data_IF_650653423595
#
_entry.id   IF_650653423595
#
_cell.length_a   1.000
_cell.length_b   1.000
_cell.length_c   1.000
_cell.angle_alpha   90.00
_cell.angle_beta   90.00
_cell.angle_gamma   90.00
#
_symmetry.space_group_name_H-M   'P 1'
#
loop_
_entity.id
_entity.type
_entity.pdbx_description
1 polymer ?
#
# COMPACT_ATOMS: atom_id res chain seq x y z
N UNK A 1 -46.15 -79.22 -41.86
CA UNK A 1 -44.93 -78.25 -42.36
C UNK A 1 -43.94 -78.02 -43.58
N UNK A 2 -44.78 -77.57 -44.97
CA UNK A 2 -44.27 -77.66 -46.21
C UNK A 2 -42.85 -76.79 -46.25
N UNK A 3 -41.55 -77.57 -46.48
CA UNK A 3 -40.40 -76.83 -46.25
C UNK A 3 -39.85 -76.57 -47.87
N UNK A 4 -39.44 -75.84 -48.57
CA UNK A 4 -38.71 -75.74 -49.69
C UNK A 4 -37.39 -75.38 -49.40
N UNK A 5 -36.38 -76.85 -49.92
CA UNK A 5 -35.22 -76.36 -50.33
C UNK A 5 -34.92 -76.43 -51.63
N UNK A 6 -34.37 -75.42 -51.65
CA UNK A 6 -33.68 -74.84 -52.92
C UNK A 6 -32.39 -73.93 -52.83
N UNK A 7 -31.49 -74.34 -53.78
CA UNK A 7 -29.99 -74.00 -54.10
C UNK A 7 -30.02 -72.51 -54.29
N UNK A 8 -30.90 -72.28 -55.40
CA UNK A 8 -30.98 -70.81 -55.93
C UNK A 8 -32.20 -70.40 -56.19
N UNK A 9 -32.76 -69.28 -56.22
CA UNK A 9 -33.93 -68.49 -56.77
C UNK A 9 -33.24 -67.76 -57.70
N UNK A 10 -33.97 -68.49 -58.85
CA UNK A 10 -34.21 -67.73 -60.27
C UNK A 10 -34.68 -66.84 -61.14
N UNK A 11 -35.13 -65.75 -61.69
CA UNK A 11 -35.79 -65.64 -62.83
C UNK A 11 -36.61 -66.01 -63.47
N UNK A 12 -37.71 -65.94 -64.18
CA UNK A 12 -38.23 -66.91 -64.88
C UNK A 12 -37.36 -66.73 -66.51
N UNK A 13 -36.85 -65.59 -66.52
CA UNK A 13 -35.77 -65.47 -67.84
C UNK A 13 -34.43 -66.27 -67.38
N UNK A 14 -34.62 -66.54 -66.33
CA UNK A 14 -33.55 -67.55 -65.60
C UNK A 14 -31.53 -66.71 -65.87
N UNK A 15 -31.90 -65.02 -66.26
CA UNK A 15 -30.56 -63.95 -66.45
C UNK A 15 -30.90 -63.09 -65.23
N UNK A 16 -31.79 -62.63 -64.98
CA UNK A 16 -32.57 -61.62 -64.08
C UNK A 16 -32.09 -61.86 -62.33
N UNK A 17 -32.42 -60.62 -61.48
CA UNK A 17 -32.63 -61.13 -60.03
C UNK A 17 -34.05 -61.27 -60.11
N UNK A 18 -34.52 -62.56 -59.35
CA UNK A 18 -35.65 -62.41 -58.39
C UNK A 18 -36.19 -61.71 -58.39
N UNK A 19 -37.67 -60.99 -58.36
CA UNK A 19 -38.47 -59.90 -58.39
C UNK A 19 -39.06 -60.38 -56.79
N UNK A 20 -39.06 -59.79 -55.77
CA UNK A 20 -40.28 -60.11 -54.63
C UNK A 20 -40.94 -59.05 -54.20
N UNK A 21 -42.09 -58.54 -55.27
CA UNK A 21 -42.93 -57.19 -54.76
C UNK A 21 -43.16 -56.99 -53.67
N UNK A 22 -43.66 -57.91 -52.66
CA UNK A 22 -44.02 -58.02 -51.26
C UNK A 22 -43.09 -58.19 -50.33
N UNK A 23 -41.96 -58.72 -50.34
CA UNK A 23 -40.63 -58.52 -49.96
C UNK A 23 -40.40 -59.98 -49.26
N UNK A 24 -39.15 -59.67 -48.96
CA UNK A 24 -38.91 -61.58 -47.94
C UNK A 24 -39.14 -61.13 -46.89
N UNK A 25 -39.01 -62.14 -45.59
CA UNK A 25 -38.73 -62.29 -44.47
C UNK A 25 -38.02 -63.35 -44.35
N UNK A 26 -36.44 -62.62 -43.99
CA UNK A 26 -35.77 -64.17 -43.44
C UNK A 26 -35.34 -63.87 -41.85
N UNK A 27 -35.60 -65.20 -41.24
CA UNK A 27 -36.12 -65.17 -39.55
C UNK A 27 -33.81 -65.76 -39.67
N UNK A 28 -33.15 -65.62 -40.48
CA UNK A 28 -31.89 -66.15 -40.49
C UNK A 28 -31.09 -65.30 -40.61
N UNK A 29 -29.61 -65.50 -41.05
CA UNK A 29 -28.51 -64.60 -41.71
C UNK A 29 -28.64 -64.25 -43.13
N UNK A 30 -29.13 -62.89 -43.69
CA UNK A 30 -28.91 -62.86 -44.80
C UNK A 30 -27.15 -62.04 -45.45
N UNK A 31 -26.68 -62.40 -45.99
CA UNK A 31 -25.69 -62.05 -46.66
C UNK A 31 -25.48 -61.27 -48.05
N UNK A 32 -25.73 -60.44 -48.08
CA UNK A 32 -25.89 -59.22 -49.58
C UNK A 32 -24.55 -58.96 -49.35
N UNK A 33 -23.64 -58.66 -50.59
CA UNK A 33 -22.71 -58.39 -51.36
C UNK A 33 -22.94 -56.85 -51.74
N UNK A 34 -24.47 -56.80 -51.98
CA UNK A 34 -24.56 -55.40 -52.67
C UNK A 34 -26.26 -55.43 -52.15
N UNK A 35 -26.47 -54.08 -52.21
CA UNK A 35 -27.88 -53.39 -51.88
C UNK A 35 -27.99 -52.35 -52.96
N UNK A 36 -29.42 -52.90 -53.58
CA UNK A 36 -29.53 -51.89 -54.99
C UNK A 36 -29.89 -50.81 -54.73
N UNK A 37 -29.60 -49.54 -55.19
CA UNK A 37 -29.15 -48.45 -55.37
C UNK A 37 -30.43 -47.91 -55.00
N UNK A 38 -32.23 -47.82 -56.28
CA UNK A 38 -32.95 -48.02 -55.10
C UNK A 38 -33.85 -48.29 -54.25
N UNK A 39 -32.73 -48.86 -53.35
CA UNK A 39 -33.43 -48.80 -51.90
C UNK A 39 -33.26 -47.15 -51.27
N UNK A 40 -34.22 -46.87 -50.67
CA UNK A 40 -33.96 -45.26 -50.28
C UNK A 40 -33.23 -45.25 -48.96
N UNK A 41 -33.97 -46.43 -48.00
CA UNK A 41 -33.28 -46.17 -47.09
C UNK A 41 -33.07 -47.94 -46.23
N UNK A 42 -32.61 -48.40 -45.62
CA UNK A 42 -32.35 -49.95 -44.72
C UNK A 42 -32.28 -49.67 -43.10
N UNK A 43 -33.67 -49.86 -43.00
CA UNK A 43 -34.36 -50.06 -41.47
C UNK A 43 -33.72 -51.61 -41.08
N UNK A 44 -32.75 -51.76 -40.43
CA UNK A 44 -32.04 -52.40 -39.34
C UNK A 44 -31.73 -52.40 -37.74
N UNK A 45 -33.19 -52.14 -37.33
CA UNK A 45 -33.21 -51.46 -36.04
C UNK A 45 -32.48 -51.04 -35.33
N UNK A 46 -32.27 -51.46 -33.64
CA UNK A 46 -31.52 -51.25 -32.85
C UNK A 46 -29.87 -51.63 -32.73
N UNK A 47 -29.64 -53.00 -33.74
CA UNK A 47 -28.64 -53.85 -33.03
C UNK A 47 -27.81 -54.07 -34.66
N UNK A 48 -27.20 -53.12 -35.20
CA UNK A 48 -26.26 -52.70 -35.96
C UNK A 48 -24.86 -52.73 -35.88
N UNK A 49 -23.95 -53.63 -36.58
CA UNK A 49 -23.01 -54.02 -36.11
C UNK A 49 -22.10 -53.50 -37.75
N UNK A 50 -21.38 -52.63 -37.68
CA UNK A 50 -20.86 -52.22 -38.95
C UNK A 50 -19.47 -52.40 -39.22
N UNK A 51 -18.98 -53.49 -38.61
CA UNK A 51 -17.68 -54.38 -38.63
C UNK A 51 -16.19 -53.40 -38.36
N UNK A 52 -15.31 -53.81 -38.86
CA UNK A 52 -14.15 -52.92 -39.00
C UNK A 52 -14.12 -51.75 -39.79
N UNK A 53 -14.38 -52.15 -40.79
CA UNK A 53 -14.90 -50.91 -41.99
C UNK A 53 -15.60 -49.62 -41.11
N UNK A 54 -16.17 -49.73 -40.22
CA UNK A 54 -16.60 -48.77 -39.68
C UNK A 54 -17.09 -47.38 -39.85
N UNK A 55 -17.40 -46.89 -40.98
CA UNK A 55 -17.60 -45.56 -41.23
C UNK A 55 -19.32 -45.53 -41.66
N UNK A 56 -19.97 -44.66 -40.35
CA UNK A 56 -21.25 -43.91 -40.80
C UNK A 56 -20.94 -42.40 -41.50
N UNK A 57 -21.88 -42.64 -42.43
CA UNK A 57 -21.43 -41.12 -43.18
C UNK A 57 -23.23 -40.45 -43.15
N UNK A 58 -23.65 -40.56 -41.41
CA UNK A 58 -25.17 -40.09 -40.79
C UNK A 58 -25.03 -38.66 -41.24
N UNK A 59 -26.27 -38.14 -41.76
CA UNK A 59 -26.80 -36.66 -41.46
C UNK A 59 -26.92 -36.30 -40.27
N UNK A 60 -27.83 -36.74 -39.94
CA UNK A 60 -27.84 -37.13 -38.06
C UNK A 60 -27.67 -38.26 -37.52
N UNK A 61 -27.20 -38.17 -36.00
CA UNK A 61 -27.29 -39.18 -34.97
C UNK A 61 -28.33 -39.09 -33.98
N UNK A 62 -28.89 -40.31 -33.66
CA UNK A 62 -30.00 -39.65 -32.53
C UNK A 62 -29.56 -40.98 -31.63
N UNK A 63 -29.30 -40.79 -30.62
CA UNK A 63 -28.89 -41.52 -29.26
C UNK A 63 -27.60 -40.97 -28.47
N UNK A 64 -27.42 -41.67 -27.48
CA UNK A 64 -26.17 -41.77 -27.09
C UNK A 64 -24.69 -41.99 -27.84
N UNK A 65 -24.03 -41.62 -27.91
CA UNK A 65 -22.41 -41.62 -28.25
C UNK A 65 -21.94 -42.80 -27.03
N UNK A 66 -21.51 -44.12 -27.16
CA UNK A 66 -20.29 -44.87 -25.69
C UNK A 66 -19.19 -45.00 -26.31
N UNK A 67 -18.32 -44.72 -25.48
CA UNK A 67 -16.61 -44.48 -25.73
C UNK A 67 -16.08 -43.12 -26.28
N UNK A 68 -15.13 -43.21 -26.77
CA UNK A 68 -14.14 -41.89 -26.98
C UNK A 68 -14.89 -41.81 -28.67
N UNK A 69 -14.75 -40.50 -28.81
CA UNK A 69 -15.10 -39.75 -29.63
C UNK A 69 -13.54 -39.08 -30.33
N UNK A 70 -12.89 -39.56 -31.18
CA UNK A 70 -11.61 -39.15 -31.46
C UNK A 70 -11.72 -38.69 -33.11
N UNK A 71 -10.95 -37.70 -33.25
CA UNK A 71 -10.91 -37.08 -34.65
C UNK A 71 -11.95 -36.20 -34.71
N UNK A 72 -13.12 -35.61 -33.94
CA UNK A 72 -13.98 -34.32 -33.94
C UNK A 72 -13.71 -33.60 -34.45
N UNK A 73 -13.84 -32.93 -36.10
CA UNK A 73 -13.71 -32.41 -36.74
C UNK A 73 -14.57 -31.55 -37.24
N UNK A 74 -15.10 -30.67 -37.31
CA UNK A 74 -16.07 -29.73 -38.50
C UNK A 74 -15.87 -28.94 -39.56
N UNK A 75 -16.61 -28.91 -40.24
CA UNK A 75 -16.62 -27.73 -41.27
C UNK A 75 -18.37 -27.61 -41.35
N UNK A 76 -19.07 -26.98 -40.64
CA UNK A 76 -18.76 -25.99 -39.70
C UNK A 76 -18.38 -26.50 -38.94
N UNK A 77 -18.12 -25.50 -37.68
CA UNK A 77 -17.70 -25.90 -36.20
C UNK A 77 -18.79 -26.54 -35.28
N UNK A 78 -17.92 -27.33 -34.97
CA UNK A 78 -18.74 -28.70 -33.62
C UNK A 78 -19.11 -27.50 -32.20
N UNK A 79 -20.67 -27.75 -32.61
CA UNK A 79 -21.63 -27.00 -31.51
C UNK A 79 -21.90 -28.29 -30.67
N UNK A 80 -22.03 -27.96 -29.52
CA UNK A 80 -21.64 -29.06 -28.63
C UNK A 80 -22.67 -28.01 -27.34
N UNK A 81 -23.89 -28.52 -26.06
CA UNK A 81 -24.32 -28.14 -25.08
C UNK A 81 -23.59 -27.55 -24.18
N UNK A 82 -23.19 -28.77 -23.68
CA UNK A 82 -22.32 -28.84 -22.04
C UNK A 82 -20.88 -29.95 -22.48
N UNK A 83 -19.94 -29.27 -22.19
CA UNK A 83 -18.65 -30.23 -21.82
C UNK A 83 -18.15 -30.76 -20.39
N UNK A 84 -18.40 -31.66 -19.75
CA UNK A 84 -17.86 -32.33 -18.63
C UNK A 84 -16.58 -33.50 -19.33
N UNK A 85 -15.47 -32.50 -18.67
CA UNK A 85 -13.54 -32.98 -18.98
C UNK A 85 -13.59 -32.87 -18.05
N UNK A 86 -12.55 -34.01 -17.53
CA UNK A 86 -11.41 -33.92 -16.72
C UNK A 86 -9.94 -32.81 -16.86
N UNK A 87 -9.74 -32.39 -18.21
CA UNK A 87 -8.48 -31.76 -18.26
C UNK A 87 -9.73 -31.18 -19.76
N UNK A 88 -9.05 -29.24 -20.31
CA UNK A 88 -9.37 -28.89 -21.30
C UNK A 88 -7.77 -28.53 -21.92
N UNK A 89 -7.52 -28.73 -23.07
CA UNK A 89 -6.30 -28.39 -23.89
C UNK A 89 -6.80 -27.49 -24.88
N UNK A 90 -6.86 -25.91 -25.03
CA UNK A 90 -7.44 -25.08 -25.85
C UNK A 90 -5.65 -24.68 -26.40
N UNK A 91 -5.81 -24.89 -28.32
CA UNK A 91 -4.64 -24.56 -28.92
C UNK A 91 -4.50 -23.31 -29.42
N UNK A 92 -5.65 -22.30 -29.23
CA UNK A 92 -6.01 -20.80 -29.59
C UNK A 92 -6.75 -20.11 -28.74
N UNK A 93 -7.20 -19.16 -28.55
CA UNK A 93 -8.23 -18.68 -27.69
C UNK A 93 -9.29 -18.76 -27.29
N UNK A 94 -9.41 -19.14 -25.67
CA UNK A 94 -10.81 -19.04 -25.39
C UNK A 94 -11.62 -18.03 -25.26
N UNK A 95 -12.76 -17.99 -25.82
CA UNK A 95 -13.66 -16.80 -25.76
C UNK A 95 -14.78 -17.84 -24.67
N UNK A 96 -15.38 -16.80 -23.39
CA UNK A 96 -16.38 -17.13 -22.87
C UNK A 96 -16.98 -15.95 -22.93
N UNK A 97 -18.28 -16.53 -23.16
CA UNK A 97 -19.99 -15.43 -23.31
C UNK A 97 -20.33 -14.97 -21.99
N UNK A 98 -19.94 -16.04 -20.96
CA UNK A 98 -20.64 -15.61 -19.61
C UNK A 98 -19.43 -15.12 -18.22
N UNK A 99 -20.07 -15.65 -17.49
CA UNK A 99 -19.10 -15.97 -16.32
C UNK A 99 -18.35 -17.07 -16.19
N UNK A 100 -16.76 -17.15 -15.56
CA UNK A 100 -16.12 -18.57 -15.19
C UNK A 100 -16.73 -18.50 -13.09
N UNK A 101 -17.23 -19.02 -12.52
CA UNK A 101 -17.64 -18.73 -11.47
C UNK A 101 -16.69 -19.53 -10.32
N UNK A 102 -16.93 -19.52 -9.06
CA UNK A 102 -15.82 -19.60 -7.99
C UNK A 102 -15.23 -20.87 -7.80
N UNK A 103 -15.79 -21.87 -7.63
CA UNK A 103 -15.64 -23.22 -7.44
C UNK A 103 -14.38 -23.60 -8.23
N UNK A 104 -14.47 -23.06 -9.68
CA UNK A 104 -13.91 -23.36 -10.86
C UNK A 104 -12.14 -22.66 -11.03
N UNK A 105 -11.87 -21.44 -10.42
CA UNK A 105 -11.24 -20.21 -10.11
C UNK A 105 -10.42 -20.67 -9.06
N UNK A 106 -9.84 -21.25 -8.53
CA UNK A 106 -8.87 -21.21 -7.23
C UNK A 106 -7.27 -20.71 -7.77
N UNK A 107 -6.86 -20.58 -8.79
CA UNK A 107 -5.58 -19.91 -9.64
C UNK A 107 -5.66 -19.30 -10.29
N UNK A 108 -4.75 -18.07 -10.74
CA UNK A 108 -4.72 -17.93 -12.03
C UNK A 108 -3.17 -17.75 -12.36
N UNK A 109 -2.41 -18.56 -13.09
CA UNK A 109 -1.47 -18.74 -13.56
C UNK A 109 -1.65 -17.76 -14.88
N UNK A 110 -0.75 -16.47 -14.98
CA UNK A 110 -1.32 -15.58 -16.13
C UNK A 110 0.30 -15.06 -16.77
N UNK A 111 0.86 -15.31 -17.23
CA UNK A 111 2.41 -14.79 -18.13
C UNK A 111 1.90 -12.64 -18.47
N UNK A 112 0.74 -12.88 -18.09
CA UNK A 112 0.21 -11.49 -18.95
C UNK A 112 -0.37 -10.36 -17.72
N UNK A 113 -1.14 -9.59 -18.17
CA UNK A 113 -2.32 -8.14 -17.53
C UNK A 113 -3.01 -9.21 -16.83
N UNK A 114 -3.68 -9.26 -15.76
CA UNK A 114 -4.91 -9.17 -14.98
C UNK A 114 -5.52 -8.54 -14.78
N UNK A 115 -6.83 -8.07 -15.41
CA UNK A 115 -7.41 -6.77 -15.17
C UNK A 115 -8.68 -7.86 -14.59
N UNK A 116 -9.28 -6.58 -14.00
CA UNK A 116 -10.53 -7.63 -12.78
C UNK A 116 -11.86 -6.07 -12.66
N UNK A 117 -12.83 -6.10 -13.18
CA UNK A 117 -14.40 -5.31 -13.02
C UNK A 117 -14.11 -4.57 -11.95
N UNK A 118 -14.27 -5.20 -10.49
CA UNK A 118 -14.89 -4.25 -9.47
C UNK A 118 -13.91 -4.39 -8.65
N UNK A 119 -12.18 -4.88 -8.98
CA UNK A 119 -11.31 -4.74 -8.37
C UNK A 119 -10.86 -6.40 -7.71
N UNK A 120 -9.61 -5.66 -6.86
CA UNK A 120 -8.55 -6.68 -6.37
C UNK A 120 -8.88 -6.80 -4.82
N UNK A 121 -9.41 -7.95 -4.33
CA UNK A 121 -9.24 -8.28 -2.87
C UNK A 121 -8.32 -9.21 -2.36
N UNK A 122 -7.22 -8.34 -1.35
CA UNK A 122 -6.20 -9.03 -1.27
C UNK A 122 -6.54 -9.07 0.73
N UNK A 123 -6.35 -10.25 0.91
CA UNK A 123 -6.65 -10.61 2.85
C UNK A 123 -5.46 -10.28 3.23
N UNK A 124 -5.74 -10.33 4.66
CA UNK A 124 -4.77 -10.11 5.78
C UNK A 124 -2.84 -10.76 5.37
N UNK A 125 -1.82 -10.61 5.70
CA UNK A 125 -0.86 -10.91 5.49
C UNK A 125 -0.32 -11.45 3.81
N UNK A 126 -1.24 -11.33 2.90
CA UNK A 126 -0.77 -11.43 2.03
C UNK A 126 -0.05 -10.07 1.04
N UNK A 127 -0.19 -10.03 0.05
CA UNK A 127 0.58 -8.57 -1.04
C UNK A 127 0.28 -8.58 -2.20
N UNK A 128 0.44 -7.03 -2.98
CA UNK A 128 0.62 -7.00 -4.08
C UNK A 128 2.18 -6.76 -4.11
N UNK A 129 2.93 -7.48 -5.05
CA UNK A 129 4.48 -7.62 -5.33
C UNK A 129 4.34 -6.60 -6.76
N UNK A 130 5.31 -5.70 -6.56
CA UNK A 130 5.59 -4.70 -7.54
C UNK A 130 7.34 -4.65 -8.28
N UNK A 131 7.90 -5.29 -9.22
CA UNK A 131 8.96 -5.25 -9.33
C UNK A 131 9.99 -6.61 -9.35
N UNK A 132 11.33 -6.42 -9.66
CA UNK A 132 12.15 -7.32 -9.96
C UNK A 132 11.60 -9.30 -10.03
N UNK A 133 11.28 -10.15 -9.04
CA UNK A 133 11.17 -11.21 -8.76
C UNK A 133 10.32 -11.63 -7.63
N UNK A 134 9.50 -12.14 -7.60
CA UNK A 134 7.86 -12.88 -6.16
C UNK A 134 8.71 -13.02 -4.93
N UNK A 135 10.19 -13.32 -5.31
CA UNK A 135 11.01 -13.73 -3.19
C UNK A 135 11.40 -12.53 -3.39
N UNK A 136 11.76 -11.51 -3.82
CA UNK A 136 12.74 -10.22 -3.76
C UNK A 136 11.92 -9.12 -4.45
N UNK A 137 10.57 -9.03 -4.17
CA UNK A 137 10.23 -7.34 -5.15
C UNK A 137 10.26 -6.27 -4.70
N UNK A 138 10.57 -5.48 -5.73
CA UNK A 138 11.10 -3.88 -5.08
C UNK A 138 9.79 -2.90 -4.14
N UNK A 139 8.71 -3.58 -4.53
CA UNK A 139 7.49 -2.59 -4.09
C UNK A 139 6.51 -3.76 -3.05
N UNK A 140 5.88 -3.54 -1.77
CA UNK A 140 4.49 -4.15 -1.46
C UNK A 140 3.50 -3.70 -1.04
N UNK A 141 2.58 -3.92 -1.61
CA UNK A 141 1.22 -3.27 -0.70
C UNK A 141 0.31 -4.19 -0.39
N UNK A 142 0.36 -3.87 0.84
CA UNK A 142 -0.48 -4.79 2.05
C UNK A 142 -0.84 -4.40 3.27
N UNK A 143 -1.67 -5.13 3.83
CA UNK A 143 -2.14 -5.26 5.18
C UNK A 143 -1.41 -5.94 6.28
N UNK A 144 -0.65 -5.99 7.53
CA UNK A 144 -0.09 -7.06 7.99
C UNK A 144 -0.94 -7.17 9.20
N UNK A 145 -1.95 -7.07 9.29
CA UNK A 145 -2.96 -7.54 10.53
C UNK A 145 -3.56 -6.40 11.32
N UNK A 146 -2.75 -5.19 11.55
CA UNK A 146 -2.63 -3.97 12.28
C UNK A 146 -2.69 -2.63 10.64
N UNK A 147 -1.88 -2.63 10.53
CA UNK A 147 -1.12 -1.62 9.36
C UNK A 147 -1.24 -1.75 7.75
N UNK A 148 -2.15 -1.38 7.32
CA UNK A 148 -1.71 -0.79 5.50
C UNK A 148 -0.23 -0.14 5.16
N UNK A 149 0.12 -1.10 4.42
CA UNK A 149 1.79 -0.34 4.06
C UNK A 149 1.98 -0.09 2.78
N UNK A 150 2.59 1.02 2.27
CA UNK A 150 3.43 0.92 0.95
C UNK A 150 5.03 0.91 1.17
N UNK A 151 5.93 -0.39 1.22
CA UNK A 151 6.32 -0.30 1.41
C UNK A 151 7.79 -0.28 0.15
N UNK A 152 8.45 -0.02 -0.34
CA UNK A 152 9.56 0.23 -0.69
C UNK A 152 10.98 -0.77 -0.48
N UNK A 153 11.28 -1.56 -1.08
CA UNK A 153 12.21 -2.36 0.25
C UNK A 153 13.16 -2.82 -0.94
N UNK A 154 13.54 -2.86 -2.32
CA UNK A 154 14.39 -2.97 -3.16
C UNK A 154 15.60 -1.31 -3.57
N UNK A 155 16.03 -1.43 -3.97
CA UNK A 155 16.85 -0.20 -4.45
C UNK A 155 16.34 0.92 -5.03
N UNK A 156 16.97 2.56 -4.97
CA UNK A 156 16.47 3.71 -5.56
C UNK A 156 15.29 4.42 -4.52
N UNK A 157 14.76 5.44 -4.81
CA UNK A 157 14.11 6.22 -3.98
C UNK A 157 12.65 6.06 -4.01
N UNK A 158 11.84 5.61 -3.26
CA UNK A 158 10.46 5.82 -3.52
C UNK A 158 9.79 7.12 -3.97
N UNK A 159 8.77 7.02 -4.96
CA UNK A 159 8.32 8.43 -5.34
C UNK A 159 7.25 9.03 -5.16
N UNK A 160 6.48 9.32 -4.56
CA UNK A 160 5.01 9.92 -4.48
C UNK A 160 4.90 11.33 -4.94
N UNK A 161 4.59 11.06 -6.21
CA UNK A 161 4.29 12.35 -7.09
C UNK A 161 2.90 13.01 -8.23
N UNK A 162 2.30 14.24 -7.81
CA UNK A 162 1.44 14.85 -8.47
C UNK A 162 1.74 15.28 -10.18
N UNK A 163 0.67 15.76 -10.74
CA UNK A 163 1.36 16.62 -12.03
C UNK A 163 1.83 17.84 -11.86
N UNK A 164 1.41 18.85 -12.64
CA UNK A 164 1.79 20.35 -12.49
C UNK A 164 1.10 20.91 -12.47
N UNK A 165 0.02 20.78 -11.76
CA UNK A 165 -1.11 21.22 -11.21
C UNK A 165 -2.00 20.60 -10.05
N UNK A 166 -1.55 19.78 -9.60
CA UNK A 166 -2.12 19.49 -8.41
C UNK A 166 -1.58 19.24 -7.32
N UNK A 167 -1.64 19.49 -5.72
CA UNK A 167 -0.72 19.11 -4.86
C UNK A 167 -1.23 17.79 -4.12
N UNK A 168 0.12 17.13 -3.98
CA UNK A 168 0.46 15.79 -3.24
C UNK A 168 -0.27 16.18 -1.39
N UNK A 169 -1.13 15.88 -1.01
CA UNK A 169 -1.84 15.89 -0.02
C UNK A 169 -1.28 14.58 1.27
N UNK A 170 -0.87 14.52 2.31
CA UNK A 170 -1.16 13.53 3.51
C UNK A 170 -1.99 14.31 4.78
N UNK A 171 -2.60 13.37 4.68
CA UNK A 171 -4.09 13.27 5.57
C UNK A 171 -3.93 12.45 6.85
N UNK A 172 -4.29 12.50 8.25
CA UNK A 172 -4.39 12.02 8.95
C UNK A 172 -6.03 11.37 9.40
N UNK A 173 -6.84 12.06 8.54
CA UNK A 173 -7.95 11.62 8.70
C UNK A 173 -8.57 12.26 7.56
N UNK A 174 -9.64 12.42 7.08
CA UNK A 174 -10.55 12.60 5.59
C UNK A 174 -10.95 13.98 6.15
N UNK A 175 -10.00 15.37 4.75
CA UNK A 175 -10.58 16.52 5.04
C UNK A 175 -9.43 17.14 5.99
N UNK A 176 -8.60 16.47 6.87
CA UNK A 176 -7.69 17.30 7.54
C UNK A 176 -6.34 16.83 6.98
N UNK A 177 -6.02 18.34 6.91
CA UNK A 177 -4.59 17.94 6.33
C UNK A 177 -3.22 18.13 7.19
N UNK A 178 -2.82 16.56 7.11
CA UNK A 178 -1.28 17.30 7.86
C UNK A 178 0.30 17.47 7.22
N UNK A 179 0.09 17.01 5.84
CA UNK A 179 1.05 17.96 4.54
C UNK A 179 0.80 18.44 3.32
N UNK A 180 0.86 19.53 3.18
CA UNK A 180 -0.21 19.71 1.25
C UNK A 180 1.66 20.17 0.81
N UNK A 181 1.99 19.59 -0.02
CA UNK A 181 3.14 19.87 -0.67
C UNK A 181 2.64 20.11 -2.18
N UNK A 182 2.53 21.41 -2.82
CA UNK A 182 1.97 22.15 -3.92
C UNK A 182 3.34 22.39 -4.96
N UNK A 183 3.01 21.96 -6.41
CA UNK A 183 3.73 22.01 -7.61
C UNK A 183 4.35 23.33 -7.48
N UNK A 184 5.75 23.77 -8.00
CA UNK A 184 6.23 24.89 -7.96
C UNK A 184 6.30 25.82 -6.95
N UNK A 185 5.26 24.89 -5.29
CA UNK A 185 5.48 26.04 -4.06
C UNK A 185 5.68 25.36 -3.57
N UNK A 186 4.82 25.59 -2.31
CA UNK A 186 5.31 25.36 -0.87
C UNK A 186 4.86 24.24 -0.37
N UNK A 187 5.57 23.57 0.43
CA UNK A 187 5.42 22.62 1.07
C UNK A 187 4.70 23.05 2.63
N UNK A 188 3.23 22.78 3.12
CA UNK A 188 2.89 23.18 4.19
C UNK A 188 2.60 22.29 5.36
N UNK A 189 3.05 22.39 6.41
CA UNK A 189 2.96 21.27 7.57
C UNK A 189 1.95 21.99 8.21
N UNK A 190 0.86 20.99 8.53
CA UNK A 190 -0.41 21.04 9.46
C UNK A 190 -0.64 20.59 10.98
N UNK A 191 -1.26 21.52 12.11
CA UNK A 191 -1.38 20.65 13.11
C UNK A 191 -3.10 20.62 13.43
N UNK A 192 -4.17 19.89 13.11
CA UNK A 192 -5.55 19.71 13.59
C UNK A 192 -5.62 21.07 12.40
N UNK A 193 -5.80 20.46 11.42
CA UNK A 193 -6.32 21.54 10.09
C UNK A 193 -5.70 23.39 10.21
N UNK A 194 -4.34 23.38 10.76
CA UNK A 194 -3.56 24.38 11.32
C UNK A 194 -2.54 25.05 10.80
N UNK A 195 -2.41 25.91 9.71
CA UNK A 195 -0.77 25.57 9.49
C UNK A 195 -0.20 26.01 10.19
N UNK A 196 1.54 25.55 10.54
CA UNK A 196 2.26 25.70 11.39
C UNK A 196 3.65 26.21 10.84
N UNK A 197 3.62 25.21 9.52
CA UNK A 197 5.52 25.53 9.14
C UNK A 197 4.64 25.69 7.04
N UNK A 198 5.57 26.46 6.91
CA UNK A 198 5.33 27.11 5.01
C UNK A 198 6.82 27.17 4.53
N UNK A 199 7.09 26.57 3.69
CA UNK A 199 8.54 26.69 2.85
C UNK A 199 7.95 28.04 1.49
N UNK A 200 9.32 28.67 2.16
CA UNK A 200 9.17 29.85 0.85
C UNK A 200 10.42 30.08 0.20
N UNK A 201 10.52 30.74 -0.96
CA UNK A 201 11.30 31.44 -1.54
C UNK A 201 13.14 31.31 -0.73
N UNK A 202 12.81 32.15 0.04
CA UNK A 202 13.94 32.56 0.84
C UNK A 202 14.53 31.47 2.22
N UNK A 203 13.34 30.42 2.49
CA UNK A 203 13.29 29.44 4.11
C UNK A 203 12.19 28.88 4.37
N UNK A 204 11.92 29.51 5.42
CA UNK A 204 10.54 28.64 6.86
C UNK A 204 9.77 29.68 7.34
N UNK A 205 8.79 29.61 6.78
CA UNK A 205 7.81 30.70 7.92
C UNK A 205 7.35 29.85 8.88
N UNK A 206 7.14 30.09 10.15
CA UNK A 206 6.91 29.69 11.09
C UNK A 206 5.45 30.56 12.09
N UNK A 207 4.29 29.76 12.02
CA UNK A 207 2.83 30.36 12.29
C UNK A 207 2.98 29.40 14.41
N UNK A 208 3.06 30.94 15.03
CA UNK A 208 3.16 30.26 16.26
C UNK A 208 4.31 30.69 17.44
N UNK A 209 4.50 29.82 18.34
CA UNK A 209 5.64 30.18 19.23
C UNK A 209 6.47 29.08 18.65
N UNK A 210 8.67 29.65 18.78
CA UNK A 210 8.82 28.20 18.81
C UNK A 210 9.33 28.04 19.95
N UNK A 211 9.28 26.96 20.63
CA UNK A 211 9.71 26.34 22.01
C UNK A 211 10.24 25.22 21.97
N UNK A 212 11.89 25.51 23.17
CA UNK A 212 12.07 23.85 23.25
C UNK A 212 11.74 23.85 25.08
N UNK A 213 12.79 23.18 25.48
CA UNK A 213 11.95 22.41 26.91
C UNK A 213 12.82 23.80 28.25
N UNK A 214 13.07 24.86 27.66
CA UNK A 214 13.57 26.26 28.59
C UNK A 214 12.69 27.00 28.18
N UNK A 215 11.34 27.34 26.98
CA UNK A 215 10.65 28.43 26.27
C UNK A 215 10.83 28.64 25.13
N UNK A 216 10.42 29.97 25.44
CA UNK A 216 10.22 30.54 24.26
C UNK A 216 11.42 31.01 23.21
N UNK A 217 12.24 30.64 22.42
CA UNK A 217 13.60 30.78 21.70
C UNK A 217 13.43 31.99 21.59
N UNK A 218 12.28 32.98 21.20
CA UNK A 218 12.54 34.53 21.14
C UNK A 218 12.64 35.52 21.79
N UNK A 219 12.65 34.56 23.26
CA UNK A 219 11.82 35.81 24.29
C UNK A 219 13.30 35.28 25.32
N UNK A 220 13.76 36.13 26.54
CA UNK A 220 14.69 36.45 27.62
C UNK A 220 13.28 36.53 28.54
N UNK A 221 12.71 35.28 29.56
CA UNK A 221 11.84 35.72 30.52
C UNK A 221 12.04 36.56 31.33
N UNK A 222 11.26 37.61 31.62
CA UNK A 222 11.58 38.65 32.97
C UNK A 222 10.55 38.03 33.90
N UNK A 223 11.42 38.13 35.41
CA UNK A 223 10.68 37.91 36.59
C UNK A 223 11.12 39.44 37.48
N UNK A 224 9.74 39.61 37.85
CA UNK A 224 10.49 41.01 38.59
C UNK A 224 9.99 40.18 40.05
N UNK A 225 11.44 41.39 41.04
CA UNK A 225 11.15 40.93 42.45
C UNK A 225 11.12 42.42 43.22
N UNK A 226 10.45 42.14 44.41
CA UNK A 226 10.17 43.36 45.08
C UNK A 226 10.57 43.45 46.59
N UNK A 227 11.85 42.88 46.65
CA UNK A 227 12.53 41.82 47.74
C UNK A 227 13.67 41.50 47.75
N UNK A 228 14.35 41.75 48.32
CA UNK A 228 15.40 40.36 47.80
C UNK A 228 15.50 38.96 47.85
N UNK A 229 16.31 38.87 46.62
CA UNK A 229 15.83 37.71 45.69
C UNK A 229 17.44 36.99 45.91
N UNK A 230 17.04 35.41 46.24
CA UNK A 230 18.47 34.53 45.74
C UNK A 230 17.92 33.69 44.97
N UNK A 231 19.13 33.69 43.67
CA UNK A 231 19.20 32.88 42.06
C UNK A 231 18.31 31.51 43.11
N UNK A 232 17.45 31.08 42.04
CA UNK A 232 16.62 29.42 42.01
C UNK A 232 17.29 28.41 40.50
N UNK A 233 17.21 27.62 40.73
CA UNK A 233 17.58 26.92 39.39
C UNK A 233 16.93 27.40 38.16
N UNK A 234 15.89 27.91 38.44
CA UNK A 234 14.38 27.92 37.50
C UNK A 234 14.94 29.98 36.98
N UNK A 235 15.42 30.58 37.49
CA UNK A 235 16.11 31.75 36.87
C UNK A 235 17.02 31.79 35.37
N UNK A 236 17.33 30.44 35.72
CA UNK A 236 18.80 30.09 34.29
C UNK A 236 18.47 30.71 33.04
N UNK A 237 18.43 31.28 32.43
CA UNK A 237 18.12 32.21 31.01
C UNK A 237 17.12 33.10 31.19
N UNK A 238 17.06 33.91 32.26
CA UNK A 238 16.38 34.93 32.47
C UNK A 238 16.42 36.25 33.24
N UNK A 239 15.62 37.26 33.12
CA UNK A 239 16.35 38.45 33.40
C UNK A 239 15.41 38.91 34.57
N UNK A 240 15.97 38.99 35.86
CA UNK A 240 15.46 39.44 37.30
C UNK A 240 15.81 40.74 37.29
N UNK A 241 14.45 41.21 37.47
CA UNK A 241 14.54 43.05 37.56
C UNK A 241 14.00 42.94 39.06
N UNK A 242 14.80 43.30 39.70
CA UNK A 242 15.30 43.72 41.44
C UNK A 242 15.01 45.34 41.56
N UNK A 243 13.88 45.48 42.68
CA UNK A 243 13.47 46.70 42.92
C UNK A 243 14.13 47.23 44.13
N UNK A 244 14.52 46.32 45.20
CA UNK A 244 14.87 46.58 46.65
C UNK A 244 15.76 45.07 46.83
N UNK A 245 16.41 45.01 48.15
CA UNK A 245 17.10 44.08 48.74
C UNK A 245 18.45 43.22 48.18
N UNK A 246 18.63 43.23 46.62
CA UNK A 246 19.77 43.06 46.40
C UNK A 246 19.33 41.32 45.84
N UNK A 247 20.46 40.71 44.79
CA UNK A 247 20.18 39.37 44.59
C UNK A 247 21.04 38.74 45.07
N UNK A 248 20.81 37.39 45.16
CA UNK A 248 22.26 36.67 46.56
C UNK A 248 22.50 35.12 45.69
N UNK A 249 23.65 35.06 45.58
CA UNK A 249 24.62 33.95 44.59
C UNK A 249 25.44 32.99 45.17
N UNK A 250 24.16 31.69 45.51
CA UNK A 250 24.57 30.59 46.01
C UNK A 250 25.55 29.78 44.97
N UNK A 251 26.06 29.06 45.73
CA UNK A 251 26.94 27.57 44.93
C UNK A 251 25.61 26.29 44.95
N UNK A 252 25.98 25.53 44.04
CA UNK A 252 24.71 24.48 43.78
C UNK A 252 23.48 25.17 43.57
N UNK A 253 23.00 26.05 42.71
CA UNK A 253 22.15 26.53 42.34
C UNK A 253 21.93 26.69 40.75
N UNK A 254 23.27 27.28 40.02
CA UNK A 254 23.05 26.99 38.72
C UNK A 254 24.30 26.22 38.43
N UNK A 255 24.14 25.84 37.35
CA UNK A 255 25.10 24.79 36.00
C UNK A 255 25.85 25.52 35.62
N UNK A 256 27.13 25.17 34.97
CA UNK A 256 27.76 25.55 34.16
C UNK A 256 27.05 25.41 32.36
N UNK A 257 27.11 26.85 31.88
CA UNK A 257 26.28 26.89 30.62
C UNK A 257 25.17 28.04 30.93
N UNK A 258 24.75 28.16 32.24
CA UNK A 258 23.43 28.65 32.97
C UNK A 258 23.83 30.12 32.97
N UNK A 259 23.14 30.90 32.50
CA UNK A 259 23.04 32.70 32.80
C UNK A 259 22.36 33.38 33.21
N UNK A 260 22.21 34.33 34.18
CA UNK A 260 21.28 35.44 34.30
C UNK A 260 21.11 36.94 34.24
N UNK A 261 20.32 37.45 34.00
CA UNK A 261 20.44 38.84 33.60
C UNK A 261 19.90 39.21 34.98
N UNK A 262 20.48 40.26 35.65
CA UNK A 262 20.36 41.12 36.78
C UNK A 262 20.09 42.85 36.25
N UNK A 263 18.56 43.25 36.16
CA UNK A 263 18.46 44.66 36.24
C UNK A 263 17.93 44.99 37.09
N UNK A 264 18.82 46.21 37.47
CA UNK A 264 18.26 47.15 38.41
C UNK A 264 17.00 48.25 38.10
N UNK A 265 15.62 47.70 38.98
CA UNK A 265 14.63 48.23 38.72
C UNK A 265 14.25 49.87 39.48
N UNK A 266 15.39 49.90 40.38
CA UNK A 266 15.50 51.24 41.52
C UNK A 266 16.33 52.11 41.19
N UNK A 267 15.92 53.56 41.56
CA UNK A 267 17.18 54.51 41.28
C UNK A 267 18.57 54.25 42.80
N UNK A 268 18.40 53.56 43.02
CA UNK A 268 19.27 53.23 44.12
C UNK A 268 20.40 52.06 43.79
N UNK A 269 21.30 51.83 44.41
CA UNK A 269 22.46 50.94 44.39
C UNK A 269 21.72 49.75 44.81
N UNK A 270 21.45 48.48 44.12
CA UNK A 270 21.73 46.99 44.67
C UNK A 270 22.80 46.27 44.77
N UNK A 271 22.62 45.65 46.12
CA UNK A 271 24.05 45.00 46.10
C UNK A 271 23.79 43.40 45.78
N UNK A 272 25.08 43.11 44.78
CA UNK A 272 24.53 41.55 43.96
C UNK A 272 25.91 40.82 45.34
N UNK A 273 25.30 39.93 46.04
CA UNK A 273 25.61 39.15 46.97
C UNK A 273 26.35 38.18 46.65
N UNK A 274 27.72 37.76 46.46
CA UNK A 274 28.57 36.76 46.33
C UNK A 274 28.09 35.81 47.85
N UNK A 275 27.72 34.73 47.60
CA UNK A 275 27.66 33.78 48.11
C UNK A 275 28.87 32.59 48.37
N UNK A 276 28.51 31.96 49.94
CA UNK A 276 29.83 31.37 50.83
C UNK A 276 30.20 30.30 49.62
N UNK A 277 31.63 29.95 48.69
CA UNK A 277 31.89 29.01 47.96
C UNK A 277 31.85 29.67 46.54
N UNK A 278 31.52 30.41 46.45
CA UNK A 278 30.94 31.16 44.62
C UNK A 278 31.88 32.09 44.51
N UNK A 279 32.87 32.24 43.69
CA UNK A 279 33.72 32.92 42.98
C UNK A 279 32.91 33.96 41.66
N UNK A 280 32.33 34.91 41.85
CA UNK A 280 32.04 36.22 41.63
C UNK A 280 32.72 36.97 40.63
N UNK A 281 33.59 36.37 39.55
CA UNK A 281 34.94 36.94 38.82
C UNK A 281 34.18 38.51 37.85
N UNK A 282 34.59 39.48 38.53
CA UNK A 282 33.88 41.05 37.57
C UNK A 282 34.73 41.10 36.85
N UNK A 283 34.71 40.68 35.13
CA UNK A 283 35.02 41.08 34.08
C UNK A 283 36.09 42.10 33.60
N UNK A 284 36.06 43.30 34.59
CA UNK A 284 36.80 44.40 34.51
C UNK A 284 37.83 44.29 34.98
N UNK A 285 38.19 43.52 35.62
CA UNK A 285 39.65 43.18 37.08
C UNK A 285 39.82 42.02 37.71
N UNK A 286 38.98 41.47 37.04
CA UNK A 286 39.37 39.51 37.70
C UNK A 286 38.96 39.43 39.41
N UNK A 287 38.73 40.67 40.12
CA UNK A 287 38.33 40.57 41.74
C UNK A 287 36.80 39.52 41.70
N UNK A 288 37.36 39.13 43.02
CA UNK A 288 35.95 38.31 43.46
C UNK A 288 35.09 39.13 44.78
N UNK A 289 33.77 38.88 45.08
CA UNK A 289 32.97 39.24 46.36
C UNK A 289 32.22 40.06 45.84
N UNK A 290 31.53 40.79 46.62
CA UNK A 290 30.19 40.91 46.59
C UNK A 290 30.04 42.43 45.76
N UNK A 291 29.35 42.76 44.77
CA UNK A 291 29.26 43.99 43.71
C UNK A 291 27.88 44.85 44.08
N UNK A 292 28.30 46.15 43.74
CA UNK A 292 27.17 47.18 43.66
C UNK A 292 26.37 47.30 42.31
N UNK A 293 25.44 47.04 42.12
CA UNK A 293 24.78 47.44 40.20
C UNK A 293 24.41 48.53 40.89
N UNK A 294 24.43 49.48 40.01
CA UNK A 294 24.17 51.21 40.15
C UNK A 294 22.43 51.28 39.95
N UNK A 295 22.27 52.36 40.18
CA UNK A 295 20.53 52.82 39.97
C UNK A 295 20.53 52.71 38.28
N UNK A 296 19.44 51.93 38.02
CA UNK A 296 19.28 51.79 36.97
C UNK A 296 20.14 50.50 35.97
N UNK A 297 21.19 50.53 36.12
CA UNK A 297 22.00 49.27 36.23
C UNK A 297 21.61 48.18 35.32
N UNK A 298 22.37 47.28 34.78
CA UNK A 298 22.45 45.95 34.44
C UNK A 298 23.50 45.37 34.38
N UNK A 299 23.33 43.93 34.40
CA UNK A 299 24.45 42.77 34.58
C UNK A 299 24.02 41.55 33.95
N UNK A 300 24.63 40.56 33.51
CA UNK A 300 24.93 39.78 33.76
C UNK A 300 25.62 38.76 33.74
N UNK A 301 25.38 37.51 34.28
CA UNK A 301 26.53 36.22 35.50
C UNK A 301 26.28 35.15 34.30
N UNK A 302 27.29 34.77 33.94
CA UNK A 302 27.64 33.47 33.10
C UNK A 302 28.31 32.49 33.93
N UNK A 303 27.28 31.62 34.13
CA UNK A 303 28.22 30.35 35.07
C UNK A 303 29.25 29.21 34.50
N UNK A 304 30.23 29.06 34.79
CA UNK A 304 31.19 27.62 34.38
C UNK A 304 31.54 26.82 34.84
N UNK A 305 30.90 26.77 36.42
CA UNK A 305 30.82 25.75 37.06
C UNK A 305 29.47 26.47 38.12
N UNK A 306 29.29 25.57 39.24
CA UNK A 306 27.89 25.47 40.49
C UNK A 306 28.74 26.86 41.05
N UNK A 307 29.98 26.96 40.93
CA UNK A 307 30.85 27.82 42.48
C UNK A 307 31.71 28.79 41.55
N UNK A 308 31.45 29.05 40.32
CA UNK A 308 32.25 30.31 39.35
C UNK A 308 31.25 30.80 38.30
N UNK A 309 31.46 31.84 39.05
CA UNK A 309 30.74 32.43 37.38
C UNK A 309 31.31 33.90 37.25
N UNK A 310 31.09 34.29 36.07
CA UNK A 310 31.61 35.50 35.59
C UNK A 310 31.00 36.45 35.47
N UNK A 311 30.88 38.07 36.35
CA UNK A 311 29.90 39.39 35.91
C UNK A 311 30.27 40.72 35.08
N UNK A 312 30.00 40.64 33.98
CA UNK A 312 29.76 42.14 33.43
C UNK A 312 28.45 42.62 33.28
N UNK A 313 28.44 44.25 33.25
CA UNK A 313 27.55 45.22 32.76
C UNK A 313 27.66 46.34 32.79
N UNK A 314 26.91 47.41 32.90
CA UNK A 314 26.76 48.64 33.09
C UNK A 314 26.78 48.82 34.35
N UNK A 315 27.28 50.06 35.04
CA UNK A 315 26.70 50.22 36.48
C UNK A 315 27.12 48.88 37.44
N UNK A 316 28.33 48.00 37.37
CA UNK A 316 28.68 47.40 38.02
C UNK A 316 30.06 47.64 38.90
N UNK A 317 29.95 47.92 39.64
CA UNK A 317 31.81 47.92 40.43
C UNK A 317 31.72 47.13 41.80
#
# INVERSE_FOLDING_TARGET
MSEIRVNTFKAEDGISAPSFPNGIQVTGVVTATSLASSVPFLNVGSNIKLGAAGVTTATTFVGALTGNATGLSGTPNITVGSVVASTGTFSGNVSIGGTLTYEDVTNIDSVGIVTAREGIFIPDSKEIKLGNTNGSPDLKINHDGGHSNIHHIGTGNFHIRGNDSDQIKIQATSGEQSIICKPDGAVEIYHDNSKKLETTSSGVTVTGSVTDDKGNVRSIPKIDKSSAHTLVATDAGKAIRISTGGVTVNESVMSAGDAVTIINNSGSNQTITQGSNVNLYNTADGTTGNRTLAGRGMCTLYFVSDGDAYISGSGIT
#
